data_IF_067393289417
#
_entry.id   IF_067393289417
#
_cell.length_a   1.000
_cell.length_b   1.000
_cell.length_c   1.000
_cell.angle_alpha   90.00
_cell.angle_beta   90.00
_cell.angle_gamma   90.00
#
_symmetry.space_group_name_H-M   'P 1'
#
loop_
_entity.id
_entity.type
_entity.pdbx_description
1 polymer ?
#
# COMPACT_ATOMS: atom_id res chain seq x y z
N UNK A 1 -29.47 29.89 -39.92
CA UNK A 1 -28.74 30.41 -38.97
C UNK A 1 -28.74 29.63 -37.44
N UNK A 2 -28.43 28.57 -37.00
CA UNK A 2 -28.80 27.75 -35.87
C UNK A 2 -27.25 27.39 -35.84
N UNK A 3 -26.75 27.33 -34.13
CA UNK A 3 -25.41 26.87 -34.25
C UNK A 3 -25.68 25.91 -32.98
N UNK A 4 -25.52 24.65 -33.82
CA UNK A 4 -25.11 23.02 -33.04
C UNK A 4 -24.16 23.17 -32.32
N UNK A 5 -24.52 23.37 -31.10
CA UNK A 5 -24.26 23.06 -30.28
C UNK A 5 -22.87 21.44 -30.01
N UNK A 6 -21.86 21.71 -30.50
CA UNK A 6 -21.41 20.44 -30.29
C UNK A 6 -21.28 20.18 -28.64
N UNK A 7 -22.08 19.12 -27.92
CA UNK A 7 -21.35 18.51 -26.78
C UNK A 7 -19.98 18.22 -27.28
N UNK A 8 -18.92 18.89 -26.51
CA UNK A 8 -18.00 18.28 -26.40
C UNK A 8 -17.60 17.02 -25.22
N UNK A 9 -17.87 15.27 -25.97
CA UNK A 9 -17.56 14.54 -24.63
C UNK A 9 -16.17 14.70 -24.08
N UNK A 10 -16.15 15.11 -23.19
CA UNK A 10 -14.75 15.10 -22.06
C UNK A 10 -15.24 13.81 -21.44
N UNK A 11 -14.29 13.30 -22.14
CA UNK A 11 -13.79 11.62 -21.84
C UNK A 11 -12.65 12.22 -19.93
N UNK A 12 -13.46 12.62 -19.40
CA UNK A 12 -12.97 12.01 -17.96
C UNK A 12 -12.11 10.49 -18.12
N UNK A 13 -10.57 10.65 -18.39
CA UNK A 13 -9.90 9.78 -18.19
C UNK A 13 -9.74 9.82 -16.23
N UNK A 14 -10.97 8.57 -15.60
CA UNK A 14 -10.91 8.17 -14.45
C UNK A 14 -9.12 8.07 -14.00
N UNK A 15 -8.36 9.38 -13.34
CA UNK A 15 -6.94 9.16 -13.07
C UNK A 15 -6.93 8.46 -11.86
N UNK A 16 -6.94 7.03 -11.90
CA UNK A 16 -6.76 6.18 -10.70
C UNK A 16 -5.43 6.05 -10.11
N UNK A 17 -5.99 6.77 -8.44
CA UNK A 17 -4.33 7.44 -8.11
C UNK A 17 -4.09 5.85 -6.71
N UNK A 18 -3.41 5.30 -6.45
CA UNK A 18 -3.11 4.37 -5.61
C UNK A 18 -1.73 4.61 -4.46
N UNK A 19 -2.72 4.86 -3.10
CA UNK A 19 -1.40 4.92 -1.87
C UNK A 19 -0.60 2.62 -1.89
N UNK A 20 0.28 2.74 -1.37
CA UNK A 20 0.66 1.46 -1.35
C UNK A 20 1.25 1.57 0.31
N UNK A 21 1.53 -0.04 0.87
CA UNK A 21 2.55 -0.25 1.57
C UNK A 21 2.58 -1.49 1.54
N UNK A 22 4.21 -1.85 1.56
CA UNK A 22 4.74 -3.43 1.38
C UNK A 22 6.39 -3.58 2.15
N UNK A 23 6.10 -4.94 2.26
CA UNK A 23 7.69 -5.31 2.56
C UNK A 23 7.10 -4.65 4.00
N UNK A 24 8.19 -4.59 4.95
CA UNK A 24 8.75 -4.14 6.21
C UNK A 24 8.18 -3.13 6.97
N UNK A 25 7.74 -1.97 5.70
CA UNK A 25 7.59 -0.29 6.40
C UNK A 25 7.64 0.55 5.42
N UNK A 26 7.54 0.00 4.17
CA UNK A 26 7.56 1.04 2.41
C UNK A 26 6.62 1.10 2.21
N UNK A 27 6.56 3.17 2.53
CA UNK A 27 4.98 3.42 2.05
C UNK A 27 5.46 4.27 0.80
N UNK A 28 4.27 4.11 -0.16
CA UNK A 28 4.28 4.84 -1.20
C UNK A 28 3.04 5.81 -1.36
N UNK A 29 2.94 6.70 -1.60
CA UNK A 29 2.05 7.77 -0.73
C UNK A 29 0.87 8.00 -2.36
N UNK A 30 -0.25 8.32 -2.68
CA UNK A 30 -0.96 8.75 -3.86
C UNK A 30 0.02 9.31 -4.85
N UNK A 31 0.69 10.20 -3.88
CA UNK A 31 1.97 11.35 -5.08
C UNK A 31 3.16 11.37 -4.35
N UNK A 32 3.91 10.91 -5.02
CA UNK A 32 5.47 11.23 -4.66
C UNK A 32 6.23 10.04 -4.86
N UNK A 33 7.45 10.24 -4.16
CA UNK A 33 8.38 8.64 -4.28
C UNK A 33 8.04 7.75 -2.91
N UNK A 34 8.12 6.54 -2.63
CA UNK A 34 8.02 6.46 -1.71
C UNK A 34 9.02 6.03 -0.49
N UNK A 35 8.26 5.94 1.21
CA UNK A 35 9.27 6.26 2.02
C UNK A 35 9.28 4.91 2.87
N UNK A 36 10.33 5.13 3.94
CA UNK A 36 10.44 3.71 4.77
C UNK A 36 10.17 4.12 6.29
N UNK A 37 9.14 3.94 6.89
CA UNK A 37 9.01 3.74 8.69
C UNK A 37 8.66 2.42 9.33
N UNK A 38 10.06 2.53 10.16
CA UNK A 38 9.83 1.47 10.90
C UNK A 38 9.35 1.78 12.42
N UNK A 39 7.92 0.74 12.90
CA UNK A 39 7.58 1.35 13.60
C UNK A 39 6.67 -0.17 13.85
N UNK A 40 6.50 -0.32 15.33
CA UNK A 40 4.79 -1.20 15.39
C UNK A 40 3.77 -0.37 15.85
N UNK A 41 4.11 0.79 15.70
CA UNK A 41 3.14 1.98 16.17
C UNK A 41 1.77 1.63 15.48
N UNK A 42 0.17 1.98 16.07
CA UNK A 42 -0.52 2.12 14.73
C UNK A 42 -0.46 3.47 14.05
N UNK A 43 -0.76 3.79 12.63
CA UNK A 43 -1.20 4.49 12.19
C UNK A 43 -2.47 4.87 11.24
N UNK A 44 -3.05 5.79 11.35
CA UNK A 44 -3.85 6.47 9.96
C UNK A 44 -3.03 6.26 8.96
N UNK A 45 -3.72 5.13 7.88
CA UNK A 45 -2.87 4.92 6.42
C UNK A 45 -3.85 6.23 5.59
N UNK A 46 -4.51 6.02 5.41
CA UNK A 46 -5.11 7.11 4.62
C UNK A 46 -6.36 7.49 5.36
N UNK A 47 -7.11 9.15 5.98
CA UNK A 47 -8.14 9.21 5.73
C UNK A 47 -9.28 10.48 5.55
N UNK A 48 -10.31 10.32 4.82
CA UNK A 48 -10.67 11.26 4.21
C UNK A 48 -12.31 11.09 4.06
N UNK A 49 -13.25 12.65 3.49
CA UNK A 49 -14.01 12.67 3.85
C UNK A 49 -15.11 12.86 2.13
N UNK A 50 -15.93 11.51 2.34
CA UNK A 50 -16.52 11.90 0.35
C UNK A 50 -17.97 12.17 0.49
N UNK A 51 -18.52 13.14 0.48
CA UNK A 51 -19.95 13.12 0.90
C UNK A 51 -20.49 13.25 2.12
N UNK A 52 -19.93 13.45 2.73
CA UNK A 52 -20.46 13.30 4.34
C UNK A 52 -20.39 12.26 4.59
N UNK A 53 -19.49 10.92 3.73
CA UNK A 53 -19.09 9.97 4.69
C UNK A 53 -17.39 9.98 5.02
N UNK A 54 -17.41 9.06 6.08
CA UNK A 54 -15.82 9.22 6.30
C UNK A 54 -14.99 7.86 5.39
N UNK A 55 -13.61 7.97 5.21
CA UNK A 55 -13.35 6.53 4.84
C UNK A 55 -12.34 6.82 5.83
N UNK A 56 -11.68 5.93 6.46
CA UNK A 56 -10.83 5.70 7.82
C UNK A 56 -10.08 4.16 7.69
N UNK A 57 -8.95 4.30 7.51
CA UNK A 57 -8.17 2.89 7.42
C UNK A 57 -7.24 2.80 7.93
N UNK A 58 -6.61 2.56 8.88
CA UNK A 58 -5.82 2.01 9.90
C UNK A 58 -4.84 0.89 10.18
N UNK A 59 -3.60 0.98 10.32
CA UNK A 59 -2.53 -0.40 10.08
C UNK A 59 -1.61 -0.03 11.43
N UNK A 60 -1.54 -1.43 11.97
CA UNK A 60 -0.45 -1.68 12.56
C UNK A 60 0.24 -3.18 12.51
N UNK A 61 1.91 -2.68 12.01
CA UNK A 61 2.92 -3.67 12.11
C UNK A 61 3.49 -4.61 13.32
N UNK A 62 3.82 -5.58 13.03
CA UNK A 62 4.24 -6.32 14.52
C UNK A 62 5.71 -5.64 14.15
N UNK A 63 6.32 -6.68 15.05
CA UNK A 63 8.30 -6.83 15.22
C UNK A 63 8.41 -7.18 14.02
N UNK A 64 7.96 -8.27 13.72
CA UNK A 64 7.98 -8.87 12.28
C UNK A 64 7.67 -8.25 11.08
N UNK A 65 7.33 -7.19 11.16
CA UNK A 65 7.50 -5.89 9.72
C UNK A 65 6.10 -6.09 9.15
N UNK A 66 5.70 -7.31 9.36
CA UNK A 66 4.12 -7.99 8.55
C UNK A 66 3.05 -6.88 9.32
N UNK A 67 2.29 -6.37 9.25
CA UNK A 67 0.77 -5.45 8.83
C UNK A 67 -0.01 -6.93 9.44
N UNK A 68 -0.18 -6.61 10.81
CA UNK A 68 -0.39 -7.93 12.00
C UNK A 68 -1.78 -7.16 12.29
N UNK A 69 -2.50 -6.06 11.83
CA UNK A 69 -3.70 -5.50 12.24
C UNK A 69 -3.95 -4.26 11.13
N UNK A 70 -5.43 -4.49 10.07
CA UNK A 70 -5.46 -3.51 9.63
C UNK A 70 -7.40 -2.77 9.56
N UNK A 71 -7.34 -2.16 10.02
CA UNK A 71 -8.90 -1.65 10.11
C UNK A 71 -9.42 -0.76 8.92
N UNK A 72 -10.56 -1.12 8.28
CA UNK A 72 -11.07 -0.28 7.12
C UNK A 72 -12.57 0.16 8.20
N UNK A 73 -12.50 0.90 8.02
CA UNK A 73 -14.05 1.79 8.04
C UNK A 73 -14.65 2.78 6.84
N UNK A 74 -15.53 2.27 6.74
CA UNK A 74 -16.31 3.10 5.47
C UNK A 74 -17.96 2.90 6.04
N UNK A 75 -18.59 4.39 6.22
CA UNK A 75 -19.86 4.64 6.63
C UNK A 75 -20.14 3.72 7.82
N UNK A 76 -19.51 3.92 8.57
CA UNK A 76 -19.40 3.36 9.73
C UNK A 76 -19.56 1.55 10.11
N UNK A 77 -19.26 1.21 8.93
CA UNK A 77 -18.88 -0.06 8.93
C UNK A 77 -17.52 -0.63 8.87
N UNK A 78 -17.03 -1.19 9.92
CA UNK A 78 -15.47 -1.56 10.37
C UNK A 78 -15.23 -3.15 9.62
N UNK A 79 -14.55 -3.14 8.92
CA UNK A 79 -13.79 -4.04 8.52
C UNK A 79 -12.54 -4.10 9.19
N UNK A 80 -11.72 -5.74 10.16
CA UNK A 80 -10.41 -6.14 10.83
C UNK A 80 -10.19 -6.80 9.91
N UNK A 81 -8.98 -6.77 9.42
CA UNK A 81 -7.91 -7.98 9.44
C UNK A 81 -7.21 -8.07 10.28
N UNK A 82 -7.14 -9.35 10.93
CA UNK A 82 -6.07 -9.57 12.07
C UNK A 82 -5.87 -11.04 12.17
N UNK A 83 -4.53 -11.73 11.85
CA UNK A 83 -4.49 -13.48 12.47
C UNK A 83 -5.18 -14.26 11.34
N UNK A 84 -5.13 -13.40 9.91
CA UNK A 84 -5.51 -14.22 8.39
C UNK A 84 -6.96 -13.85 8.51
N UNK A 85 -7.78 -13.72 9.80
CA UNK A 85 -9.45 -13.51 9.48
C UNK A 85 -9.68 -12.43 9.25
N UNK A 86 -10.93 -12.21 8.50
CA UNK A 86 -11.43 -10.92 8.01
C UNK A 86 -12.94 -10.93 8.86
N UNK A 87 -12.82 -10.09 9.63
CA UNK A 87 -14.06 -9.26 10.77
C UNK A 87 -14.59 -8.57 10.01
N UNK A 88 -16.15 -8.80 10.18
CA UNK A 88 -16.96 -7.76 9.39
C UNK A 88 -18.07 -7.17 10.44
N UNK A 89 -18.28 -6.12 11.30
CA UNK A 89 -19.12 -5.56 12.38
C UNK A 89 -18.93 -6.86 13.99
N UNK A 90 -17.38 -7.33 13.96
CA UNK A 90 -16.89 -7.95 14.75
C UNK A 90 -17.49 -9.41 14.21
N UNK A 91 -18.19 -9.63 13.32
CA UNK A 91 -18.36 -11.13 12.80
C UNK A 91 -17.58 -11.65 11.73
N UNK A 92 -16.77 -12.76 12.10
CA UNK A 92 -15.81 -13.08 11.05
C UNK A 92 -16.85 -13.96 9.79
N UNK A 93 -16.20 -13.24 8.60
CA UNK A 93 -16.47 -13.69 7.47
C UNK A 93 -15.93 -14.45 6.22
N UNK A 94 -16.97 -15.28 5.72
CA UNK A 94 -16.38 -15.84 4.53
C UNK A 94 -16.13 -15.45 2.99
N UNK A 95 -15.15 -15.72 1.87
CA UNK A 95 -15.02 -15.00 0.77
C UNK A 95 -16.21 -15.99 -0.33
N UNK A 96 -16.62 -15.23 -1.30
CA UNK A 96 -16.96 -14.33 -1.29
C UNK A 96 -17.96 -13.63 -0.31
N UNK A 97 -18.25 -11.95 0.64
CA UNK A 97 -19.06 -11.61 1.39
C UNK A 97 -19.57 -10.27 1.02
N UNK A 98 -20.72 -10.34 0.74
CA UNK A 98 -21.38 -8.65 1.02
C UNK A 98 -22.18 -8.34 2.08
N UNK A 99 -22.19 -6.91 1.89
CA UNK A 99 -22.64 -6.22 2.82
C UNK A 99 -22.89 -5.03 2.14
N UNK A 100 -23.90 -3.45 2.70
CA UNK A 100 -24.80 -2.99 2.47
C UNK A 100 -23.62 -1.69 1.46
N UNK A 101 -22.59 -2.04 1.72
CA UNK A 101 -21.54 -0.96 1.58
C UNK A 101 -20.37 -1.58 0.96
N UNK A 102 -20.49 -2.19 0.86
CA UNK A 102 -18.68 -3.34 0.53
C UNK A 102 -18.79 -4.76 0.11
N UNK A 103 -17.79 -4.55 -0.97
CA UNK A 103 -17.89 -6.25 -1.23
C UNK A 103 -16.33 -6.95 -1.33
N UNK A 104 -16.87 -8.30 -0.68
CA UNK A 104 -14.62 -8.61 -0.63
C UNK A 104 -15.09 -9.76 -0.87
N UNK A 105 -13.68 -10.13 -2.13
CA UNK A 105 -13.82 -10.90 -3.23
C UNK A 105 -11.93 -11.41 -3.00
N UNK A 106 -12.01 -12.89 -3.79
CA UNK A 106 -10.87 -12.82 -3.83
C UNK A 106 -10.47 -12.20 -5.37
N UNK A 107 -9.37 -11.48 -5.30
CA UNK A 107 -8.80 -11.08 -6.41
C UNK A 107 -7.13 -11.39 -6.97
N UNK A 108 -7.40 -12.51 -7.38
CA UNK A 108 -5.89 -13.65 -7.41
C UNK A 108 -5.37 -13.87 -6.56
N UNK A 109 -4.20 -13.85 -5.86
CA UNK A 109 -3.67 -13.94 -5.26
C UNK A 109 -3.50 -12.94 -3.76
N UNK A 110 -4.41 -12.22 -4.23
CA UNK A 110 -5.19 -11.16 -3.36
C UNK A 110 -6.51 -11.31 -2.79
N UNK A 111 -6.83 -10.50 -1.51
CA UNK A 111 -8.02 -9.88 -1.46
C UNK A 111 -8.42 -9.23 -1.20
N UNK A 112 -9.61 -8.21 -2.44
CA UNK A 112 -9.81 -7.16 -2.51
C UNK A 112 -10.99 -7.34 -1.81
N UNK A 113 -10.96 -5.57 -1.10
CA UNK A 113 -12.22 -5.35 -0.86
C UNK A 113 -12.83 -3.91 -2.12
N UNK A 114 -14.28 -3.93 -2.28
CA UNK A 114 -14.54 -2.96 -2.74
C UNK A 114 -16.13 -1.91 -2.53
N UNK A 115 -15.74 -0.72 -2.06
CA UNK A 115 -16.83 0.03 -2.30
C UNK A 115 -17.68 0.40 -2.73
N UNK A 116 -19.57 0.41 -2.65
CA UNK A 116 -20.05 0.39 -2.99
C UNK A 116 -20.95 1.52 -3.27
N UNK A 117 -20.02 2.94 -2.11
CA UNK A 117 -20.70 4.23 -2.02
C UNK A 117 -19.76 5.11 -3.25
N UNK A 118 -18.03 4.77 -3.10
CA UNK A 118 -17.44 5.80 -3.50
C UNK A 118 -16.38 4.55 -4.71
N UNK A 119 -15.89 4.96 -6.12
CA UNK A 119 -14.59 4.03 -6.25
C UNK A 119 -13.63 4.16 -5.67
N UNK A 120 -13.33 3.25 -4.49
CA UNK A 120 -12.44 2.50 -3.38
C UNK A 120 -12.45 1.67 -3.39
N UNK A 121 -10.99 1.09 -3.31
CA UNK A 121 -11.07 -0.03 -3.16
C UNK A 121 -9.94 -0.44 -2.11
N UNK A 122 -9.57 -1.46 -1.37
CA UNK A 122 -8.62 -1.74 -0.67
C UNK A 122 -8.57 -3.16 -0.52
N UNK A 123 -6.76 -3.39 -1.10
CA UNK A 123 -6.75 -4.55 -2.01
C UNK A 123 -4.99 -5.56 -0.60
N UNK A 124 -5.16 -6.38 -0.58
CA UNK A 124 -4.27 -6.63 0.25
C UNK A 124 -4.12 -8.33 -0.05
N UNK A 125 -2.16 -8.69 0.45
CA UNK A 125 -1.79 -9.97 0.25
C UNK A 125 -1.85 -10.40 1.54
N UNK A 126 -2.37 -11.95 2.05
CA UNK A 126 -1.76 -12.29 3.07
C UNK A 126 -1.32 -13.50 2.96
N UNK A 127 -0.25 -13.01 4.40
CA UNK A 127 0.98 -14.55 4.34
C UNK A 127 0.66 -14.89 6.00
N UNK A 128 1.53 -16.15 5.68
CA UNK A 128 2.08 -16.31 7.46
C UNK A 128 2.95 -15.54 8.23
N UNK A 129 1.29 -15.23 9.14
CA UNK A 129 2.50 -13.85 10.69
C UNK A 129 1.67 -12.98 10.22
N UNK A 130 0.66 -12.17 9.08
CA UNK A 130 0.44 -10.93 8.88
C UNK A 130 -0.14 -10.78 7.07
N UNK A 131 0.48 -9.47 6.94
CA UNK A 131 0.10 -8.86 5.49
C UNK A 131 1.42 -8.37 5.32
N UNK A 132 2.12 -8.50 3.93
CA UNK A 132 3.02 -8.10 3.76
C UNK A 132 3.14 -7.41 2.33
N UNK A 133 2.20 -6.51 1.99
CA UNK A 133 1.21 -5.97 0.79
C UNK A 133 -0.35 -5.23 0.93
N UNK A 134 -0.36 -3.86 1.26
CA UNK A 134 -1.36 -3.46 1.25
C UNK A 134 -1.88 -2.31 0.52
N UNK A 135 -2.51 -2.08 -0.95
CA UNK A 135 -2.96 -0.89 -0.79
C UNK A 135 -4.31 0.01 -1.00
N UNK A 136 -4.46 1.26 -1.20
CA UNK A 136 -5.85 1.57 -1.61
C UNK A 136 -5.99 2.31 -3.26
N UNK A 137 -6.28 1.80 -3.69
CA UNK A 137 -7.08 2.55 -5.54
C UNK A 137 -8.13 3.90 -5.02
N UNK A 138 -8.34 4.62 -5.96
CA UNK A 138 -9.36 5.44 -5.41
C UNK A 138 -9.59 6.16 -7.19
N UNK A 139 -10.59 5.88 -7.76
CA UNK A 139 -10.56 6.14 -9.34
C UNK A 139 -11.51 7.44 -8.93
N UNK A 140 -10.94 8.66 -8.13
CA UNK A 140 -11.40 9.80 -8.18
C UNK A 140 -10.69 10.89 -8.06
N UNK A 141 -10.51 12.43 -7.62
CA UNK A 141 -9.37 13.08 -7.57
C UNK A 141 -9.42 12.81 -6.33
N UNK A 142 -8.33 13.10 -5.72
CA UNK A 142 -7.70 13.40 -3.84
C UNK A 142 -8.18 14.26 -3.37
N UNK A 143 -8.64 14.14 -2.61
CA UNK A 143 -9.51 14.88 -1.22
C UNK A 143 -8.76 15.97 -0.83
N UNK A 144 -9.25 17.19 -0.44
CA UNK A 144 -8.10 17.91 -0.26
C UNK A 144 -8.22 17.86 1.45
N UNK A 145 -8.66 17.23 2.33
CA UNK A 145 -8.71 17.09 3.54
C UNK A 145 -8.32 15.82 3.80
N UNK A 146 -7.75 14.79 2.99
CA UNK A 146 -7.33 13.46 3.02
C UNK A 146 -6.29 14.04 4.01
N UNK A 147 -5.95 13.01 5.11
CA UNK A 147 -4.68 12.62 6.26
C UNK A 147 -4.36 11.23 6.37
N UNK A 148 -3.13 10.92 6.33
CA UNK A 148 -2.36 9.76 7.00
C UNK A 148 -1.41 9.64 5.94
N UNK A 149 -1.05 8.57 6.25
CA UNK A 149 0.83 8.01 5.23
C UNK A 149 1.00 8.56 4.17
N UNK A 150 -0.46 7.82 3.64
CA UNK A 150 -0.72 8.45 1.86
C UNK A 150 -0.51 9.31 1.58
N UNK A 151 -0.96 10.40 2.44
CA UNK A 151 -0.49 12.07 2.35
C UNK A 151 -1.48 12.59 1.04
N UNK A 152 -0.77 13.78 1.66
CA UNK A 152 -1.65 15.37 0.55
C UNK A 152 -0.35 15.38 -0.45
N UNK A 153 -0.73 15.99 -1.76
CA UNK A 153 0.81 16.33 -2.32
C UNK A 153 1.64 17.32 -1.64
N UNK A 154 2.81 17.36 -2.33
CA UNK A 154 3.99 17.78 -1.34
C UNK A 154 4.22 17.76 -0.24
N UNK A 155 3.70 17.00 0.58
CA UNK A 155 4.47 16.67 2.27
C UNK A 155 5.44 15.89 2.07
N UNK A 156 6.26 15.94 3.14
CA UNK A 156 7.65 15.73 3.49
C UNK A 156 7.18 13.75 3.98
N UNK A 157 7.73 13.06 3.82
CA UNK A 157 7.54 11.22 4.13
C UNK A 157 7.57 11.99 5.92
N UNK A 158 8.77 12.19 6.51
CA UNK A 158 8.40 12.52 7.60
C UNK A 158 7.37 13.29 8.53
N UNK A 159 7.18 14.45 7.47
CA UNK A 159 5.86 15.27 8.58
C UNK A 159 4.52 13.93 8.80
N UNK A 160 4.56 12.90 7.35
CA UNK A 160 3.42 12.23 7.62
C UNK A 160 3.36 11.52 8.40
N UNK A 161 4.55 10.87 9.20
CA UNK A 161 5.05 10.09 10.17
C UNK A 161 3.83 10.89 11.20
N UNK A 162 5.10 11.30 11.73
CA UNK A 162 4.34 12.59 13.11
C UNK A 162 3.46 13.16 13.21
N UNK A 163 2.01 13.37 12.33
CA UNK A 163 0.85 13.74 11.97
C UNK A 163 -0.26 12.32 11.55
N UNK A 164 0.38 10.91 11.32
CA UNK A 164 -0.56 10.14 11.29
C UNK A 164 -0.38 8.66 12.31
N UNK A 165 0.35 8.83 13.99
CA UNK A 165 0.84 7.93 14.73
C UNK A 165 -0.51 8.12 15.37
N UNK A 166 -1.24 7.18 15.68
CA UNK A 166 -2.02 6.57 16.75
C UNK A 166 -1.39 6.78 18.33
N UNK A 167 -2.13 7.28 19.33
CA UNK A 167 -1.82 7.29 20.34
C UNK A 167 -1.79 5.37 21.17
N UNK A 168 -0.34 5.00 21.43
CA UNK A 168 -0.12 3.91 21.86
C UNK A 168 0.71 4.01 22.83
N UNK A 169 1.00 3.55 24.07
CA UNK A 169 2.40 3.82 25.26
C UNK A 169 2.69 2.79 25.52
N UNK A 170 2.39 2.11 24.51
CA UNK A 170 3.33 0.33 24.44
C UNK A 170 4.13 0.25 22.90
N UNK A 171 3.95 0.75 21.87
CA UNK A 171 4.63 0.76 20.94
C UNK A 171 5.42 1.86 20.68
N UNK A 172 6.64 1.60 19.42
CA UNK A 172 7.80 2.31 19.20
C UNK A 172 7.58 2.83 17.65
N UNK A 173 8.12 3.59 17.29
CA UNK A 173 8.95 4.30 15.95
C UNK A 173 10.19 4.48 16.11
N UNK A 174 10.83 3.61 15.30
CA UNK A 174 12.35 3.99 15.62
C UNK A 174 12.81 4.45 13.91
N UNK A 175 14.44 4.76 14.01
CA UNK A 175 14.95 5.07 12.68
C UNK A 175 15.03 4.46 12.03
N UNK A 176 14.87 4.65 10.43
CA UNK A 176 15.55 3.74 9.47
C UNK A 176 17.01 3.14 9.34
N UNK A 177 17.35 2.14 9.89
CA UNK A 177 18.36 1.74 9.32
C UNK A 177 18.69 0.68 7.99
N UNK A 178 19.59 1.50 7.45
CA UNK A 178 20.05 1.20 6.03
C UNK A 178 21.44 0.42 5.92
N UNK A 179 21.37 -0.66 5.88
CA UNK A 179 22.38 -1.50 5.54
C UNK A 179 22.66 -2.47 4.18
N UNK A 180 23.88 -1.96 3.82
CA UNK A 180 23.84 -3.17 2.21
C UNK A 180 23.63 -4.69 2.24
N UNK A 181 22.96 -4.57 1.39
CA UNK A 181 22.87 -6.03 1.05
C UNK A 181 22.71 -6.67 -0.10
N UNK A 182 23.64 -8.06 -0.58
CA UNK A 182 24.02 -8.40 -1.78
C UNK A 182 22.58 -8.62 -2.52
N UNK A 183 21.48 -8.90 -1.79
CA UNK A 183 20.82 -9.14 -2.87
C UNK A 183 19.91 -7.65 -3.40
N UNK A 184 19.74 -7.02 -2.47
CA UNK A 184 19.77 -5.81 -3.24
C UNK A 184 20.45 -5.38 -4.38
N UNK A 185 21.72 -5.23 -4.12
CA UNK A 185 23.02 -4.96 -4.85
C UNK A 185 22.55 -5.78 -6.73
N UNK A 186 21.95 -6.84 -6.13
CA UNK A 186 22.29 -7.35 -7.56
C UNK A 186 20.71 -7.08 -8.51
N UNK A 187 19.61 -7.86 -7.76
CA UNK A 187 18.50 -6.96 -7.74
C UNK A 187 18.68 -5.34 -8.77
N UNK A 188 19.07 -4.45 -8.73
CA UNK A 188 18.90 -3.40 -8.57
C UNK A 188 20.20 -3.28 -9.51
N UNK A 189 21.27 -3.99 -10.26
CA UNK A 189 21.52 -3.98 -11.51
C UNK A 189 21.13 -4.16 -12.72
N UNK A 190 20.06 -4.51 -12.54
CA UNK A 190 18.93 -5.29 -13.52
C UNK A 190 17.84 -3.65 -13.81
N UNK A 191 17.74 -3.26 -12.58
CA UNK A 191 16.55 -1.98 -12.77
C UNK A 191 16.54 -0.38 -13.97
N UNK A 192 18.42 -0.46 -14.19
CA UNK A 192 18.71 0.43 -14.45
C UNK A 192 18.02 1.03 -15.61
N UNK A 193 17.60 0.34 -16.38
CA UNK A 193 16.51 0.43 -17.75
C UNK A 193 15.19 0.87 -17.74
N UNK A 194 14.69 1.30 -16.45
CA UNK A 194 13.28 1.22 -15.98
C UNK A 194 13.49 2.60 -15.23
N UNK A 195 14.11 2.19 -14.02
CA UNK A 195 13.78 3.38 -12.47
C UNK A 195 14.37 4.23 -13.25
N UNK A 196 15.03 4.77 -13.65
CA UNK A 196 15.93 6.05 -14.30
C UNK A 196 16.36 7.03 -12.94
N UNK A 197 15.76 8.11 -12.65
CA UNK A 197 15.94 8.61 -11.42
C UNK A 197 15.71 8.80 -10.24
N UNK A 198 14.90 7.18 -9.76
CA UNK A 198 14.33 6.90 -9.16
C UNK A 198 14.83 5.58 -8.68
N UNK A 199 16.01 5.27 -9.12
CA UNK A 199 16.70 3.91 -9.00
C UNK A 199 17.18 3.92 -7.53
N UNK A 200 18.20 5.22 -7.28
CA UNK A 200 19.37 5.86 -6.02
C UNK A 200 17.80 5.47 -4.74
N UNK A 201 16.69 5.88 -4.93
CA UNK A 201 15.81 6.43 -3.69
C UNK A 201 15.19 4.62 -3.93
N UNK A 202 14.74 4.28 -4.45
CA UNK A 202 14.61 2.66 -3.98
C UNK A 202 15.33 1.57 -4.09
N UNK A 203 16.62 1.89 -4.17
CA UNK A 203 18.02 0.98 -4.20
C UNK A 203 17.51 0.97 -2.36
N UNK A 204 17.82 2.37 -1.72
CA UNK A 204 17.86 2.71 -0.58
C UNK A 204 16.70 2.22 0.27
N UNK A 205 15.69 2.17 -0.10
CA UNK A 205 14.39 1.42 0.51
C UNK A 205 14.34 0.07 0.59
N UNK A 206 15.18 -0.97 -0.18
CA UNK A 206 15.26 -1.83 -0.51
C UNK A 206 16.06 -2.54 1.03
N UNK A 207 17.49 -1.48 0.85
CA UNK A 207 18.33 -1.86 2.11
C UNK A 207 17.48 -1.74 3.53
N UNK A 208 17.02 -0.51 3.54
CA UNK A 208 15.45 -0.39 4.92
C UNK A 208 14.58 -1.53 5.19
N UNK A 209 13.71 -1.98 4.32
CA UNK A 209 13.15 -2.80 3.70
C UNK A 209 13.91 -4.69 4.57
N UNK A 210 14.69 -4.62 4.28
CA UNK A 210 15.44 -6.06 4.61
C UNK A 210 15.78 -5.97 5.83
N UNK A 211 16.47 -4.87 6.40
CA UNK A 211 17.15 -4.86 7.49
C UNK A 211 16.28 -5.28 8.76
N UNK A 212 16.63 -6.57 9.52
CA UNK A 212 15.95 -6.91 10.60
C UNK A 212 14.68 -8.05 10.17
N UNK A 213 15.00 -7.99 8.85
CA UNK A 213 13.65 -9.07 7.99
C UNK A 213 14.53 -10.01 6.86
N UNK A 214 15.69 -10.06 7.15
CA UNK A 214 16.61 -10.99 6.10
C UNK A 214 16.10 -12.42 5.91
N UNK A 215 15.97 -12.83 6.69
CA UNK A 215 15.60 -14.60 6.69
C UNK A 215 13.91 -14.34 5.72
N UNK A 216 12.97 -13.33 6.14
CA UNK A 216 11.72 -13.36 5.53
C UNK A 216 11.34 -13.16 4.12
N UNK A 217 11.35 -14.21 3.69
CA UNK A 217 10.84 -14.07 1.87
C UNK A 217 9.95 -12.89 1.52
N UNK A 218 8.52 -13.42 2.61
CA UNK A 218 7.25 -12.37 2.24
C UNK A 218 7.77 -10.78 2.20
N UNK A 219 8.70 -10.31 3.37
CA UNK A 219 8.95 -8.80 2.86
C UNK A 219 9.79 -8.83 2.06
N UNK A 220 11.03 -9.68 1.63
CA UNK A 220 11.90 -9.44 0.78
C UNK A 220 10.96 -9.58 -0.76
N UNK A 221 10.47 -10.40 -1.12
CA UNK A 221 9.56 -10.36 -2.03
C UNK A 221 8.70 -9.55 -2.23
N UNK A 222 7.73 -9.20 -1.33
CA UNK A 222 6.80 -7.98 -1.38
C UNK A 222 7.34 -6.95 -2.22
N UNK A 223 8.87 -6.66 -1.60
CA UNK A 223 9.17 -5.10 -2.24
C UNK A 223 9.94 -5.64 -3.60
N UNK A 224 10.51 -6.45 -3.59
CA UNK A 224 11.18 -6.48 -5.07
C UNK A 224 9.64 -6.89 -6.32
N UNK A 225 8.77 -7.37 -5.66
CA UNK A 225 7.23 -7.36 -6.56
C UNK A 225 7.25 -6.05 -7.04
N UNK A 226 6.76 -5.38 -5.93
CA UNK A 226 6.25 -3.90 -6.76
C UNK A 226 7.51 -3.01 -7.57
N UNK A 227 8.66 -3.43 -7.23
CA UNK A 227 9.44 -2.56 -8.16
C UNK A 227 9.38 -3.57 -9.80
N UNK A 228 9.37 -4.62 -9.65
CA UNK A 228 9.41 -5.24 -10.57
C UNK A 228 7.79 -4.80 -11.47
N UNK A 229 6.69 -5.01 -10.72
CA UNK A 229 5.52 -4.24 -11.48
C UNK A 229 5.73 -2.72 -11.44
N UNK A 230 6.64 -1.91 -11.28
CA UNK A 230 6.28 -0.55 -11.84
C UNK A 230 7.74 -0.42 -13.43
N UNK A 231 8.51 -1.52 -13.04
CA UNK A 231 9.15 -1.68 -14.27
C UNK A 231 8.43 -1.99 -15.46
N UNK A 232 7.45 -3.02 -15.22
CA UNK A 232 6.72 -3.68 -16.05
C UNK A 232 7.34 -4.68 -16.81
N UNK A 233 6.30 -5.28 -17.54
CA UNK A 233 7.01 -7.02 -18.11
C UNK A 233 7.69 -7.34 -18.87
N UNK A 234 7.93 -6.20 -19.66
CA UNK A 234 9.21 -6.06 -21.00
C UNK A 234 10.30 -5.67 -20.10
N UNK A 235 10.71 -5.71 -19.00
CA UNK A 235 11.91 -5.62 -18.40
C UNK A 235 12.67 -6.14 -18.32
N UNK A 236 13.91 -6.02 -18.69
CA UNK A 236 15.19 -7.13 -18.17
C UNK A 236 15.21 -7.50 -16.50
N UNK A 237 14.46 -6.77 -15.32
CA UNK A 237 14.35 -7.01 -14.54
C UNK A 237 13.34 -8.24 -14.03
N UNK A 238 12.57 -7.88 -15.49
CA UNK A 238 11.03 -9.11 -15.15
C UNK A 238 11.55 -10.54 -15.52
N UNK A 239 12.30 -10.75 -16.14
CA UNK A 239 12.64 -12.17 -16.46
C UNK A 239 13.63 -12.63 -15.17
N UNK A 240 14.19 -12.05 -14.79
CA UNK A 240 15.53 -12.23 -13.84
C UNK A 240 15.10 -12.41 -12.27
N UNK A 241 14.59 -11.36 -12.48
CA UNK A 241 14.21 -11.15 -10.32
C UNK A 241 13.85 -12.34 -9.40
N UNK A 242 13.31 -13.50 -9.82
CA UNK A 242 12.82 -14.61 -9.08
C UNK A 242 14.00 -15.01 -8.91
N UNK A 243 15.07 -15.23 -9.96
CA UNK A 243 16.19 -16.27 -9.96
C UNK A 243 17.34 -15.16 -9.14
N UNK A 244 17.04 -14.20 -9.12
CA UNK A 244 18.20 -12.78 -8.06
C UNK A 244 17.51 -13.21 -6.58
N UNK A 245 16.27 -13.35 -6.51
CA UNK A 245 15.62 -12.69 -4.92
C UNK A 245 15.13 -14.44 -4.39
N UNK A 246 14.98 -15.23 -4.91
CA UNK A 246 14.55 -16.23 -4.56
C UNK A 246 13.06 -16.36 -4.40
N UNK A 247 12.77 -15.24 -4.82
CA UNK A 247 11.12 -15.01 -4.60
C UNK A 247 9.96 -16.16 -5.25
N UNK A 248 9.56 -17.17 -4.85
CA UNK A 248 8.53 -18.38 -5.23
C UNK A 248 7.97 -17.78 -6.45
N UNK A 249 7.28 -18.48 -7.22
CA UNK A 249 5.74 -18.13 -7.43
C UNK A 249 4.71 -18.52 -7.09
#
# INVERSE_FOLDING_TARGET
MTPQQRMLSVCFLLVSVTCRTYGSGVVQPFKGLGYYVRSNCPFTLTRFTHNRVEYDITIRRGDSGLLVQVEITMNKVRTVLQNGSILVEKKSVSLPYDHTYQHIFQYGIYTRLRSSLLPLSVTWHSVPGGIDSLWVELEQELSTDMTGLCGKCNVTGQQLIRGSTLTDDTCQTRDPVSVPNPVCEHFFSYTLGCLQSSRLHYFQLCHKNIYGCENSEHIGCAFFREIVLHCGKSSNVWEKWRSVTQCGN
#
